data_IF_711810934906
#
_entry.id   IF_711810934906
#
_cell.length_a   1.000
_cell.length_b   1.000
_cell.length_c   1.000
_cell.angle_alpha   90.00
_cell.angle_beta   90.00
_cell.angle_gamma   90.00
#
_symmetry.space_group_name_H-M   'P 1'
#
loop_
_entity.id
_entity.type
_entity.pdbx_description
1 polymer ?
#
# COMPACT_ATOMS: atom_id res chain seq x y z
N UNK A 1 11.13 -21.08 -4.35
CA UNK A 1 9.75 -20.67 -4.82
C UNK A 1 8.64 -20.68 -3.28
N UNK A 2 7.64 -20.03 -3.64
CA UNK A 2 6.80 -19.44 -2.70
C UNK A 2 5.63 -20.26 -2.59
N UNK A 3 5.72 -20.53 -1.46
CA UNK A 3 4.30 -20.95 -0.85
C UNK A 3 3.32 -20.37 -0.27
N UNK A 4 2.00 -20.30 -0.89
CA UNK A 4 1.12 -19.74 -0.70
C UNK A 4 0.09 -20.71 -0.16
N UNK A 5 -1.00 -20.58 0.62
CA UNK A 5 -2.57 -20.96 1.25
C UNK A 5 -3.95 -20.64 1.53
N UNK A 6 -4.47 -21.49 1.30
CA UNK A 6 -5.67 -21.14 1.04
C UNK A 6 -6.39 -20.85 2.59
N UNK A 7 -7.30 -19.72 2.92
CA UNK A 7 -7.94 -20.00 4.28
C UNK A 7 -9.21 -19.57 4.33
N UNK A 8 -9.63 -19.57 5.43
CA UNK A 8 -10.74 -19.67 5.99
C UNK A 8 -11.02 -18.05 6.19
N UNK A 9 -11.59 -17.04 5.35
CA UNK A 9 -11.61 -15.54 5.83
C UNK A 9 -13.09 -15.61 6.18
N UNK A 10 -12.78 -14.67 7.37
CA UNK A 10 -13.57 -13.79 8.14
C UNK A 10 -14.21 -12.62 7.12
N UNK A 11 -15.17 -12.66 6.50
CA UNK A 11 -15.78 -11.63 5.08
C UNK A 11 -17.19 -11.55 5.79
N UNK A 12 -17.92 -9.96 5.34
CA UNK A 12 -19.31 -9.71 5.37
C UNK A 12 -20.21 -10.88 4.59
N UNK A 13 -21.64 -10.97 4.97
CA UNK A 13 -22.81 -11.19 4.49
C UNK A 13 -22.95 -10.08 3.00
N UNK A 14 -23.23 -10.49 2.00
CA UNK A 14 -22.92 -9.99 0.45
C UNK A 14 -23.96 -8.70 1.10
N UNK A 15 -24.82 -8.37 1.72
CA UNK A 15 -25.93 -7.30 1.78
C UNK A 15 -25.12 -6.24 2.70
N UNK A 16 -23.91 -6.75 3.24
CA UNK A 16 -23.19 -5.56 4.07
C UNK A 16 -21.76 -5.40 3.72
N UNK A 17 -21.74 -6.02 2.61
CA UNK A 17 -19.99 -5.68 1.94
C UNK A 17 -19.87 -4.27 1.97
N UNK A 18 -20.84 -3.99 0.60
CA UNK A 18 -20.75 -2.16 0.56
C UNK A 18 -20.31 -1.41 1.74
N UNK A 19 -21.46 -1.56 3.12
CA UNK A 19 -21.05 -0.81 4.22
C UNK A 19 -19.37 -0.99 4.83
N UNK A 20 -19.63 -2.19 5.21
CA UNK A 20 -18.03 -2.84 5.49
C UNK A 20 -17.15 -2.38 4.91
N UNK A 21 -17.16 -2.10 3.79
CA UNK A 21 -15.71 -2.08 2.72
C UNK A 21 -15.53 -0.87 2.89
N UNK A 22 -13.85 -0.68 3.83
CA UNK A 22 -13.66 1.00 4.32
C UNK A 22 -12.03 0.70 3.68
N UNK A 23 -11.67 2.19 3.87
CA UNK A 23 -9.85 2.40 3.02
C UNK A 23 -9.34 1.78 4.04
N UNK A 24 -8.28 1.57 3.77
CA UNK A 24 -7.27 0.95 4.58
C UNK A 24 -6.74 1.72 5.76
N UNK A 25 -6.33 1.60 7.03
CA UNK A 25 -5.99 2.24 8.02
C UNK A 25 -5.02 3.65 7.53
N UNK A 26 -4.08 2.88 7.12
CA UNK A 26 -2.67 3.84 6.90
C UNK A 26 -2.92 5.26 6.21
N UNK A 27 -4.02 5.02 5.49
CA UNK A 27 -4.88 6.27 4.09
C UNK A 27 -5.38 7.29 4.74
N UNK A 28 -5.57 6.89 6.43
CA UNK A 28 -6.78 7.66 6.95
C UNK A 28 -6.16 8.30 8.38
N UNK A 29 -6.15 9.70 8.57
CA UNK A 29 -6.11 10.32 9.94
C UNK A 29 -7.44 9.98 10.67
N UNK A 30 -7.32 9.61 12.21
CA UNK A 30 -8.80 9.61 13.09
C UNK A 30 -9.86 10.35 13.04
N UNK A 31 -9.67 12.15 12.78
CA UNK A 31 -10.72 12.44 12.06
C UNK A 31 -11.06 12.26 10.82
N UNK A 32 -10.73 11.92 9.87
CA UNK A 32 -10.85 11.41 8.41
C UNK A 32 -11.35 10.18 8.73
N UNK A 33 -11.11 9.19 9.08
CA UNK A 33 -11.77 7.80 9.43
C UNK A 33 -13.11 7.77 10.45
N UNK A 34 -13.70 9.29 10.94
CA UNK A 34 -14.53 9.75 11.97
C UNK A 34 -15.60 9.99 10.75
N UNK A 35 -15.01 10.97 10.33
CA UNK A 35 -15.62 11.23 8.98
C UNK A 35 -16.84 10.54 8.11
N UNK A 36 -15.59 9.33 7.69
CA UNK A 36 -15.76 8.33 6.59
C UNK A 36 -16.74 6.79 7.54
N UNK A 37 -16.69 7.12 8.53
CA UNK A 37 -17.68 6.17 9.68
C UNK A 37 -18.84 6.89 9.66
N UNK A 38 -18.92 7.76 9.53
CA UNK A 38 -20.26 8.39 10.07
C UNK A 38 -21.51 8.12 9.60
N UNK A 39 -22.36 7.99 10.70
CA UNK A 39 -23.65 7.18 9.79
C UNK A 39 -23.49 5.73 9.33
N UNK A 40 -22.38 5.07 9.61
CA UNK A 40 -22.14 3.94 8.96
C UNK A 40 -21.68 3.06 10.04
N UNK A 41 -22.74 2.76 11.12
CA UNK A 41 -21.97 1.39 11.93
C UNK A 41 -21.66 0.09 11.68
N UNK A 42 -21.35 -0.26 10.52
CA UNK A 42 -20.79 -1.44 9.80
C UNK A 42 -19.87 -1.38 9.21
N UNK A 43 -19.34 0.16 8.94
CA UNK A 43 -18.14 0.22 8.59
C UNK A 43 -16.76 -0.76 9.26
N UNK A 44 -15.79 -0.66 8.68
CA UNK A 44 -14.47 -1.73 9.04
C UNK A 44 -13.84 -0.74 9.79
N UNK A 45 -13.86 0.51 9.92
CA UNK A 45 -13.07 1.21 10.81
C UNK A 45 -13.11 1.32 11.84
N UNK A 46 -14.43 1.16 12.35
CA UNK A 46 -14.55 0.60 13.32
C UNK A 46 -13.94 -0.18 14.30
N UNK A 47 -13.24 -1.36 13.44
CA UNK A 47 -12.41 -2.27 13.83
C UNK A 47 -10.82 -2.05 13.37
N UNK A 48 -9.94 -1.15 12.68
CA UNK A 48 -8.89 -1.22 11.95
C UNK A 48 -8.97 0.71 12.47
N UNK A 49 -9.51 1.90 12.85
CA UNK A 49 -9.85 2.78 13.37
C UNK A 49 -10.50 2.88 14.97
N UNK A 50 -10.39 2.18 15.88
CA UNK A 50 -11.31 2.06 17.13
C UNK A 50 -11.13 3.19 17.63
N UNK A 51 -10.27 3.85 18.03
CA UNK A 51 -10.31 5.27 18.29
C UNK A 51 -11.69 6.21 17.66
N UNK A 52 -12.07 5.83 16.61
CA UNK A 52 -13.19 7.01 16.20
C UNK A 52 -14.19 6.60 17.28
N UNK A 53 -14.54 5.84 17.96
CA UNK A 53 -15.55 5.28 19.16
C UNK A 53 -14.64 5.62 20.64
N UNK A 54 -13.89 6.07 20.66
CA UNK A 54 -13.51 6.22 21.92
C UNK A 54 -13.60 8.07 21.93
N UNK A 55 -13.71 8.82 22.81
CA UNK A 55 -13.06 10.17 23.65
C UNK A 55 -12.00 10.72 22.44
N UNK A 56 -12.01 12.15 22.00
CA UNK A 56 -11.18 12.58 20.70
C UNK A 56 -9.64 12.34 21.62
N UNK A 57 -9.33 12.68 22.87
CA UNK A 57 -8.48 12.76 23.68
C UNK A 57 -7.43 11.27 23.72
N UNK A 58 -7.94 10.49 23.43
CA UNK A 58 -7.75 8.95 23.92
C UNK A 58 -6.44 8.90 22.89
N UNK A 59 -5.30 8.40 23.35
CA UNK A 59 -4.23 7.96 22.80
C UNK A 59 -4.25 6.41 21.97
N UNK A 60 -4.41 6.67 20.52
CA UNK A 60 -4.65 5.94 19.25
C UNK A 60 -3.58 4.94 19.36
N UNK A 61 -2.94 4.29 20.45
CA UNK A 61 -1.94 3.74 20.68
C UNK A 61 -2.11 3.05 22.04
N UNK A 62 -3.24 3.53 22.65
CA UNK A 62 -3.51 2.68 24.33
C UNK A 62 -4.14 1.13 24.10
N UNK A 63 -3.93 0.22 24.92
CA UNK A 63 -5.02 -0.57 24.78
C UNK A 63 -6.30 -0.95 24.92
N UNK A 64 -6.81 0.26 25.43
CA UNK A 64 -7.98 0.51 25.28
C UNK A 64 -8.49 0.62 24.09
N UNK A 65 -7.92 1.28 22.75
CA UNK A 65 -8.26 1.10 21.57
C UNK A 65 -8.27 0.06 20.76
N UNK A 66 -7.37 -1.35 21.44
CA UNK A 66 -7.20 -2.35 21.01
C UNK A 66 -8.57 -3.14 21.51
N UNK A 67 -8.44 -3.02 22.32
CA UNK A 67 -9.54 -4.03 23.24
C UNK A 67 -11.12 -3.60 22.42
N UNK A 68 -11.41 -2.18 22.22
CA UNK A 68 -12.35 -1.75 21.50
C UNK A 68 -12.35 -2.35 20.38
N UNK A 69 -10.95 -2.20 19.27
CA UNK A 69 -11.00 -3.10 18.20
C UNK A 69 -11.54 -4.55 18.12
N UNK A 70 -11.14 -5.23 19.31
CA UNK A 70 -11.91 -6.71 19.46
C UNK A 70 -13.20 -6.35 19.61
N UNK A 71 -13.62 -5.85 20.74
CA UNK A 71 -15.02 -5.94 21.07
C UNK A 71 -15.98 -5.37 19.79
N UNK A 72 -15.69 -4.30 18.92
CA UNK A 72 -15.97 -4.42 18.11
C UNK A 72 -15.82 -5.51 16.74
N UNK A 73 -15.22 -6.29 16.67
CA UNK A 73 -14.98 -7.33 15.93
C UNK A 73 -15.54 -8.32 16.27
N UNK A 74 -15.87 -8.61 17.53
CA UNK A 74 -17.14 -9.60 18.32
C UNK A 74 -18.54 -9.38 17.96
N UNK A 75 -18.96 -7.64 17.79
CA UNK A 75 -20.07 -7.03 17.87
C UNK A 75 -20.11 -7.50 16.52
N UNK A 76 -19.73 -7.73 15.57
CA UNK A 76 -19.89 -7.59 14.11
C UNK A 76 -20.10 -9.12 13.45
N UNK A 77 -18.96 -9.92 14.60
CA UNK A 77 -19.81 -11.69 13.77
C UNK A 77 -20.97 -11.90 14.89
N UNK A 78 -21.33 -11.43 16.15
CA UNK A 78 -22.22 -12.13 16.85
C UNK A 78 -23.57 -11.26 16.22
N UNK A 79 -23.27 -10.47 15.66
CA UNK A 79 -24.62 -9.56 14.76
C UNK A 79 -24.96 -10.47 13.14
N UNK A 80 -23.73 -10.88 12.64
CA UNK A 80 -23.85 -11.92 11.66
C UNK A 80 -23.33 -11.31 10.36
N UNK A 81 -22.97 -9.54 10.43
CA UNK A 81 -22.62 -8.81 10.19
C UNK A 81 -21.17 -9.40 9.11
N UNK A 82 -20.30 -10.43 10.08
CA UNK A 82 -19.22 -10.58 8.91
C UNK A 82 -19.34 -12.29 9.85
N UNK A 83 -18.92 -13.24 8.61
CA UNK A 83 -19.00 -14.62 9.07
C UNK A 83 -18.13 -15.44 8.55
N UNK A 84 -17.47 -16.50 8.88
CA UNK A 84 -16.33 -17.24 8.80
C UNK A 84 -16.36 -18.25 7.99
N UNK A 85 -15.30 -18.60 6.68
CA UNK A 85 -15.71 -19.66 5.54
C UNK A 85 -15.49 -21.05 6.36
N UNK A 86 -16.60 -21.80 5.96
CA UNK A 86 -16.78 -23.07 6.26
C UNK A 86 -14.90 -23.69 5.80
N UNK A 87 -14.89 -23.75 4.67
CA UNK A 87 -13.59 -24.58 4.34
C UNK A 87 -12.61 -22.87 3.63
N UNK A 88 -11.01 -23.50 3.42
CA UNK A 88 -10.18 -22.99 2.88
C UNK A 88 -10.56 -22.67 1.66
N UNK A 89 -10.46 -21.60 1.20
CA UNK A 89 -10.33 -20.77 0.12
C UNK A 89 -9.29 -19.88 -0.53
N UNK A 90 -8.99 -19.61 -1.74
CA UNK A 90 -8.49 -18.62 -2.43
C UNK A 90 -9.46 -17.66 -2.69
N UNK A 91 -9.44 -16.24 -3.16
CA UNK A 91 -10.18 -15.59 -3.38
C UNK A 91 -9.38 -14.52 -4.77
N UNK A 92 -10.37 -14.35 -5.94
CA UNK A 92 -9.88 -13.19 -6.74
C UNK A 92 -10.27 -12.00 -6.72
N UNK A 93 -9.62 -11.21 -6.47
CA UNK A 93 -9.90 -9.36 -6.29
C UNK A 93 -9.64 -8.79 -7.19
N UNK A 94 -11.01 -8.04 -8.04
CA UNK A 94 -10.50 -7.46 -9.15
C UNK A 94 -10.74 -5.68 -8.55
N UNK A 95 -9.93 -5.27 -9.05
CA UNK A 95 -10.25 -2.89 -8.84
C UNK A 95 -10.23 -2.58 -10.27
N UNK A 96 -11.44 -2.08 -10.81
CA UNK A 96 -11.25 -0.97 -11.75
C UNK A 96 -11.51 0.53 -11.25
N UNK A 97 -9.89 1.13 -11.95
CA UNK A 97 -9.98 2.47 -11.32
C UNK A 97 -9.96 3.10 -12.92
N UNK A 98 -10.23 4.22 -12.90
CA UNK A 98 -10.63 5.33 -14.46
C UNK A 98 -10.39 3.78 -15.87
N UNK A 99 -11.10 3.14 -15.57
CA UNK A 99 -10.92 1.68 -17.00
C UNK A 99 -10.36 0.75 -17.01
N UNK A 100 -9.18 0.85 -15.72
CA UNK A 100 -7.77 0.10 -15.71
C UNK A 100 -8.52 -1.20 -14.88
N UNK A 101 -8.26 -2.08 -15.79
CA UNK A 101 -8.33 -2.95 -14.28
C UNK A 101 -6.97 -3.30 -13.01
N UNK A 102 -7.02 -4.19 -12.42
CA UNK A 102 -6.08 -4.55 -11.73
C UNK A 102 -6.74 -5.99 -11.14
N UNK A 103 -6.26 -7.30 -11.26
CA UNK A 103 -6.74 -8.32 -10.62
C UNK A 103 -5.52 -9.32 -9.86
N UNK A 104 -6.00 -9.58 -8.46
CA UNK A 104 -4.75 -10.04 -8.22
C UNK A 104 -5.64 -11.71 -7.24
N UNK A 105 -4.89 -12.50 -6.67
CA UNK A 105 -4.90 -13.43 -5.83
C UNK A 105 -4.86 -13.54 -4.34
N UNK A 106 -6.29 -13.40 -3.67
CA UNK A 106 -5.74 -13.22 -2.14
C UNK A 106 -5.75 -14.48 -2.02
N UNK A 107 -4.64 -14.48 -0.51
CA UNK A 107 -4.29 -16.03 0.13
C UNK A 107 -3.58 -15.36 1.52
N UNK A 108 -3.21 -16.94 1.67
CA UNK A 108 -2.22 -17.03 3.39
C UNK A 108 -0.50 -16.54 2.50
N UNK A 109 0.18 -15.82 2.24
CA UNK A 109 1.38 -16.14 2.41
C UNK A 109 2.02 -16.54 3.67
N UNK A 110 3.28 -17.70 3.49
CA UNK A 110 4.02 -17.85 4.34
C UNK A 110 4.76 -17.17 4.83
N UNK A 111 4.66 -17.09 6.23
CA UNK A 111 5.88 -16.32 7.22
C UNK A 111 7.25 -16.73 7.31
N UNK A 112 7.53 -18.51 6.66
CA UNK A 112 8.50 -18.88 6.71
C UNK A 112 9.62 -17.77 5.31
N UNK A 113 8.19 -18.02 4.44
CA UNK A 113 8.96 -17.38 3.05
C UNK A 113 9.22 -15.61 3.20
N UNK A 114 8.56 -14.94 3.62
CA UNK A 114 8.87 -13.79 4.29
C UNK A 114 10.31 -14.03 5.15
N UNK A 115 10.77 -14.43 6.03
CA UNK A 115 12.01 -14.60 7.06
C UNK A 115 13.12 -14.76 6.39
N UNK A 116 12.72 -15.90 5.29
CA UNK A 116 14.01 -16.32 4.47
C UNK A 116 14.30 -15.94 3.12
N UNK A 117 13.72 -14.75 3.33
CA UNK A 117 13.70 -13.38 1.73
C UNK A 117 13.43 -14.43 0.25
N UNK A 118 12.30 -14.64 0.79
CA UNK A 118 11.35 -15.02 -0.42
C UNK A 118 10.41 -14.01 -1.29
N UNK A 119 9.85 -13.60 0.14
CA UNK A 119 9.07 -12.31 0.28
C UNK A 119 10.00 -11.17 0.32
N UNK A 120 10.31 -10.63 -0.84
CA UNK A 120 11.55 -9.85 -0.81
C UNK A 120 10.88 -8.37 -0.48
N UNK A 121 11.83 -7.57 0.10
CA UNK A 121 11.61 -6.25 1.12
C UNK A 121 12.22 -5.03 0.34
N UNK A 122 11.93 -3.78 0.20
CA UNK A 122 12.54 -2.92 -0.56
C UNK A 122 12.13 -1.61 0.56
N UNK A 123 11.56 -1.65 1.81
CA UNK A 123 11.93 -0.53 2.43
C UNK A 123 11.81 -1.11 4.25
N UNK A 124 12.59 0.03 4.90
CA UNK A 124 12.71 -0.51 6.39
C UNK A 124 11.16 -0.15 6.99
N UNK A 125 10.84 -0.81 7.69
CA UNK A 125 9.81 -0.50 8.24
C UNK A 125 10.35 0.35 10.04
N UNK A 126 9.20 0.77 10.50
CA UNK A 126 9.21 1.83 11.78
C UNK A 126 8.96 0.85 13.01
N UNK A 127 9.87 0.89 13.82
CA UNK A 127 9.16 0.29 15.20
C UNK A 127 8.17 0.50 15.73
N UNK A 128 7.52 2.21 16.01
CA UNK A 128 6.58 1.78 16.61
C UNK A 128 5.31 2.16 15.60
N UNK A 129 5.34 1.93 14.49
CA UNK A 129 4.18 1.48 13.63
C UNK A 129 4.23 -0.01 13.81
N UNK A 130 4.92 -1.05 14.00
CA UNK A 130 5.02 -2.58 13.91
C UNK A 130 4.34 -2.68 15.43
N UNK A 131 5.13 -2.18 16.06
CA UNK A 131 4.27 -2.55 17.42
C UNK A 131 2.96 -2.36 17.74
N UNK A 132 2.38 -1.10 17.07
CA UNK A 132 0.89 -0.76 17.18
C UNK A 132 -0.24 -1.54 16.46
N UNK A 133 0.52 -2.48 15.07
CA UNK A 133 -0.36 -3.58 14.14
C UNK A 133 0.04 -5.11 15.59
N UNK A 134 1.29 -5.30 16.04
CA UNK A 134 1.75 -6.41 16.57
C UNK A 134 0.33 -6.39 17.41
N UNK A 135 0.26 -5.32 18.74
CA UNK A 135 -0.55 -4.93 19.58
C UNK A 135 -2.48 -4.94 18.81
N UNK A 136 -2.42 -4.74 17.45
CA UNK A 136 -3.63 -4.74 17.41
C UNK A 136 -4.07 -6.43 17.16
N UNK A 137 -3.24 -6.90 16.15
CA UNK A 137 -3.06 -8.33 15.98
C UNK A 137 -3.10 -9.48 16.89
N UNK A 138 -2.07 -9.15 17.91
CA UNK A 138 -2.65 -10.15 19.38
C UNK A 138 -3.67 -9.48 19.72
N UNK A 139 -4.49 -8.59 19.88
CA UNK A 139 -5.84 -8.40 20.62
C UNK A 139 -7.10 -9.15 19.93
N UNK A 140 -6.74 -8.24 18.76
CA UNK A 140 -8.35 -8.94 17.90
C UNK A 140 -8.12 -10.70 17.65
N UNK A 141 -7.20 -10.83 17.47
CA UNK A 141 -6.96 -12.67 16.38
C UNK A 141 -6.83 -12.12 15.09
N UNK A 142 -6.84 -10.85 14.91
CA UNK A 142 -7.40 -10.77 12.93
C UNK A 142 -6.31 -9.92 12.47
N UNK A 143 -5.99 -10.36 10.85
CA UNK A 143 -5.18 -9.39 9.95
C UNK A 143 -5.77 -8.58 8.97
N UNK A 144 -6.16 -7.48 9.77
CA UNK A 144 -7.28 -6.83 8.89
C UNK A 144 -7.43 -6.06 7.69
N UNK A 145 -5.74 -6.31 7.17
CA UNK A 145 -5.30 -4.92 6.27
C UNK A 145 -4.37 -6.11 5.42
N UNK A 146 -4.55 -6.16 4.32
CA UNK A 146 -4.24 -7.03 3.27
C UNK A 146 -2.75 -6.45 3.16
N UNK A 147 -1.39 -7.20 2.95
CA UNK A 147 -0.37 -7.04 2.44
C UNK A 147 -0.63 -7.04 0.47
N UNK A 148 -0.45 -6.06 0.08
CA UNK A 148 0.21 -6.29 -1.75
C UNK A 148 1.34 -6.39 -1.93
N UNK A 149 1.01 -7.72 -2.37
CA UNK A 149 2.73 -8.28 -3.32
C UNK A 149 2.69 -8.01 -4.53
N UNK A 150 3.81 -8.09 -5.02
CA UNK A 150 3.53 -8.33 -6.68
C UNK A 150 4.36 -9.72 -7.10
N UNK A 151 4.46 -10.40 -8.15
CA UNK A 151 5.01 -11.73 -8.77
C UNK A 151 5.20 -10.84 -10.07
N UNK A 152 6.28 -11.73 -11.18
CA UNK A 152 6.64 -11.71 -12.35
C UNK A 152 6.06 -13.01 -13.16
N UNK A 153 4.88 -12.49 -13.85
CA UNK A 153 4.03 -13.06 -14.53
C UNK A 153 4.36 -14.60 -14.73
N UNK A 154 3.15 -15.21 -14.57
CA UNK A 154 2.91 -17.07 -15.40
C UNK A 154 1.67 -17.04 -15.95
N UNK A 155 1.42 -17.23 -16.86
CA UNK A 155 0.69 -17.81 -17.73
C UNK A 155 -0.30 -18.72 -17.72
N UNK A 156 0.07 -19.57 -16.84
CA UNK A 156 -1.03 -20.77 -16.09
C UNK A 156 -1.85 -19.96 -15.51
N UNK A 157 -1.28 -18.72 -14.53
CA UNK A 157 -1.73 -18.41 -13.43
C UNK A 157 -3.25 -17.42 -14.28
N UNK A 158 -2.79 -16.54 -14.79
CA UNK A 158 -3.34 -15.47 -15.60
C UNK A 158 -4.93 -16.50 -16.82
N UNK A 159 -4.42 -17.74 -17.33
CA UNK A 159 -5.52 -18.50 -17.60
C UNK A 159 -6.54 -18.80 -16.67
N UNK A 160 -5.72 -19.54 -15.64
CA UNK A 160 -6.87 -19.64 -14.26
C UNK A 160 -7.87 -18.39 -14.21
N UNK A 161 -6.89 -17.78 -13.84
CA UNK A 161 -7.74 -15.98 -12.78
C UNK A 161 -9.13 -15.90 -13.94
N UNK A 162 -8.85 -15.89 -15.25
CA UNK A 162 -9.38 -15.31 -16.24
C UNK A 162 -10.88 -16.84 -16.27
N UNK A 163 -10.54 -17.33 -16.70
CA UNK A 163 -11.30 -18.79 -17.18
C UNK A 163 -12.27 -18.85 -15.66
N UNK A 164 -11.83 -18.53 -14.21
CA UNK A 164 -12.32 -18.37 -13.11
C UNK A 164 -13.74 -17.14 -13.34
N UNK A 165 -13.10 -15.92 -13.63
CA UNK A 165 -13.57 -14.58 -13.79
C UNK A 165 -15.30 -14.55 -15.02
N UNK A 166 -14.85 -15.87 -16.06
CA UNK A 166 -15.41 -15.82 -16.56
C UNK A 166 -17.02 -16.60 -16.53
N UNK A 167 -17.00 -18.17 -15.76
CA UNK A 167 -17.53 -18.83 -15.55
C UNK A 167 -18.16 -19.06 -14.69
N UNK A 168 -17.67 -17.87 -13.39
CA UNK A 168 -17.96 -17.97 -12.01
C UNK A 168 -18.60 -16.40 -11.70
N UNK A 169 -20.12 -16.53 -11.19
CA UNK A 169 -20.46 -15.32 -10.58
C UNK A 169 -19.87 -14.73 -9.39
N UNK A 170 -19.74 -13.27 -9.13
CA UNK A 170 -18.66 -12.70 -7.76
C UNK A 170 -19.37 -12.70 -6.78
N UNK A 171 -18.89 -12.97 -5.84
CA UNK A 171 -19.38 -12.95 -4.19
C UNK A 171 -19.75 -11.37 -3.94
N UNK A 172 -18.90 -10.54 -4.32
CA UNK A 172 -18.95 -9.26 -4.21
C UNK A 172 -18.54 -8.76 -5.21
N UNK A 173 -19.90 -7.68 -6.24
CA UNK A 173 -19.69 -6.53 -7.09
C UNK A 173 -20.04 -4.93 -6.39
N UNK A 174 -19.26 -4.44 -6.03
CA UNK A 174 -19.35 -3.15 -5.66
C UNK A 174 -18.89 -1.97 -5.87
N UNK A 175 -19.47 -0.97 -6.01
CA UNK A 175 -18.59 0.44 -6.53
C UNK A 175 -18.82 1.52 -5.11
N UNK A 176 -17.37 1.61 -5.21
CA UNK A 176 -17.06 2.53 -3.64
C UNK A 176 -17.24 3.97 -3.68
N UNK A 177 -17.69 4.99 -2.55
CA UNK A 177 -17.18 6.14 -3.22
C UNK A 177 -16.67 6.77 -3.77
N UNK A 178 -15.39 6.45 -3.66
CA UNK A 178 -14.39 7.43 -4.97
C UNK A 178 -14.55 6.45 -6.17
N UNK A 179 -15.39 5.87 -6.62
CA UNK A 179 -15.65 5.47 -7.76
C UNK A 179 -14.92 4.52 -8.38
N UNK A 180 -13.73 3.66 -7.20
CA UNK A 180 -13.76 2.18 -7.79
C UNK A 180 -14.46 1.13 -7.48
N UNK A 181 -14.72 0.26 -8.33
CA UNK A 181 -15.03 -0.72 -8.63
C UNK A 181 -14.26 -2.49 -7.99
N UNK A 182 -15.25 -2.52 -6.95
CA UNK A 182 -14.10 -3.92 -6.35
C UNK A 182 -14.99 -5.29 -6.43
N UNK A 183 -14.34 -6.08 -7.21
CA UNK A 183 -15.62 -7.74 -7.47
C UNK A 183 -14.29 -8.23 -6.86
N UNK A 184 -15.02 -9.52 -6.38
CA UNK A 184 -14.05 -10.95 -5.17
C UNK A 184 -15.20 -11.86 -5.75
N UNK A 185 -14.15 -12.78 -6.36
CA UNK A 185 -14.91 -14.37 -6.44
C UNK A 185 -14.55 -15.22 -5.54
N UNK A 186 -15.08 -16.34 -4.84
CA UNK A 186 -13.78 -17.23 -4.30
C UNK A 186 -13.82 -18.18 -5.40
N UNK A 187 -12.49 -18.82 -4.81
CA UNK A 187 -12.05 -20.27 -5.87
C UNK A 187 -12.19 -21.52 -4.85
N UNK A 188 -13.09 -22.26 -4.58
CA UNK A 188 -13.64 -23.31 -3.62
C UNK A 188 -13.53 -24.51 -4.12
N UNK A 189 -12.84 -24.75 -5.49
CA UNK A 189 -12.85 -26.23 -6.07
C UNK A 189 -11.89 -26.42 -5.85
N UNK A 190 -11.72 -27.81 -5.16
CA UNK A 190 -10.05 -28.26 -4.65
C UNK A 190 -9.20 -28.37 -5.48
N UNK A 191 -9.25 -28.87 -7.30
CA UNK A 191 -8.77 -29.20 -7.75
C UNK A 191 -7.83 -27.79 -8.76
N UNK A 192 -8.62 -27.09 -8.42
CA UNK A 192 -8.42 -25.47 -8.95
C UNK A 192 -7.21 -25.23 -7.29
N UNK A 193 -8.14 -25.27 -6.46
CA UNK A 193 -6.79 -25.18 -5.43
C UNK A 193 -5.44 -25.17 -5.43
N UNK A 194 -5.44 -26.56 -5.35
CA UNK A 194 -4.47 -27.40 -5.86
C UNK A 194 -3.47 -27.15 -7.01
N UNK A 195 -4.07 -26.50 -7.87
CA UNK A 195 -3.51 -26.46 -9.37
C UNK A 195 -2.92 -24.65 -9.38
N UNK A 196 -3.61 -24.01 -8.38
CA UNK A 196 -2.93 -22.53 -7.95
C UNK A 196 -1.84 -22.49 -6.93
N UNK A 197 -1.98 -23.34 -5.80
CA UNK A 197 -0.51 -23.88 -4.86
C UNK A 197 0.48 -24.21 -5.95
N UNK A 198 0.55 -25.15 -6.62
CA UNK A 198 1.36 -26.20 -7.40
C UNK A 198 2.03 -24.92 -8.43
N UNK A 199 1.38 -24.02 -8.99
CA UNK A 199 2.03 -23.21 -9.79
C UNK A 199 2.83 -22.27 -8.81
N UNK A 200 2.44 -21.84 -7.86
CA UNK A 200 3.25 -20.87 -6.88
C UNK A 200 4.57 -21.57 -6.43
N UNK A 201 4.60 -23.07 -6.28
CA UNK A 201 5.67 -23.61 -5.98
C UNK A 201 6.38 -24.07 -6.77
N UNK A 202 6.01 -24.26 -7.98
CA UNK A 202 6.87 -24.50 -8.81
C UNK A 202 7.15 -23.11 -10.08
N UNK A 203 6.74 -22.28 -10.09
CA UNK A 203 6.89 -21.54 -11.23
C UNK A 203 7.01 -19.89 -10.88
N UNK A 204 6.81 -19.55 -9.20
CA UNK A 204 7.02 -18.21 -8.90
C UNK A 204 8.54 -18.42 -7.83
N UNK A 205 9.39 -18.32 -7.89
CA UNK A 205 10.41 -18.23 -7.38
C UNK A 205 10.82 -17.23 -6.31
N UNK A 206 9.88 -16.09 -5.96
CA UNK A 206 9.71 -14.88 -5.05
C UNK A 206 9.13 -14.03 -5.44
N UNK A 207 8.22 -13.67 -4.18
CA UNK A 207 7.54 -12.49 -4.55
C UNK A 207 7.87 -11.32 -3.97
N UNK A 208 7.42 -10.01 -4.21
CA UNK A 208 7.99 -8.10 -3.86
C UNK A 208 6.81 -7.94 -2.95
N UNK A 209 6.81 -7.26 -2.10
CA UNK A 209 6.14 -6.51 -1.19
C UNK A 209 5.87 -5.38 -1.63
N UNK A 210 4.91 -4.79 -2.32
CA UNK A 210 4.58 -3.34 -3.27
C UNK A 210 4.20 -2.62 -2.01
N UNK A 211 2.98 -3.38 -1.57
CA UNK A 211 2.99 -2.09 0.17
C UNK A 211 2.25 -3.01 0.94
N UNK A 212 2.26 -2.43 2.45
CA UNK A 212 2.14 -3.33 3.76
C UNK A 212 3.14 -3.92 4.48
N UNK A 213 4.67 -3.12 4.06
CA UNK A 213 5.87 -3.85 4.81
C UNK A 213 5.76 -3.85 6.28
N UNK A 214 5.31 -2.95 6.73
CA UNK A 214 5.10 -3.23 8.58
C UNK A 214 3.70 -4.52 8.82
N UNK A 215 2.81 -4.28 8.14
CA UNK A 215 1.56 -5.62 7.94
C UNK A 215 2.54 -6.74 7.70
N UNK A 216 3.39 -6.97 7.09
CA UNK A 216 4.60 -7.92 6.97
C UNK A 216 4.80 -8.81 7.85
N UNK A 217 6.13 -7.48 8.44
CA UNK A 217 6.56 -7.55 9.49
C UNK A 217 5.80 -8.06 11.05
N UNK A 218 4.90 -6.98 11.37
CA UNK A 218 4.27 -7.26 12.21
C UNK A 218 3.38 -9.05 12.42
N UNK A 219 2.92 -9.62 11.38
CA UNK A 219 2.24 -10.92 11.44
C UNK A 219 4.00 -12.21 11.54
N UNK A 220 5.04 -11.25 10.82
CA UNK A 220 6.10 -12.57 11.89
C UNK A 220 6.30 -12.35 12.90
N UNK A 221 6.34 -11.11 13.38
CA UNK A 221 6.72 -11.12 14.88
C UNK A 221 5.38 -11.62 15.90
N UNK A 222 4.48 -11.48 15.29
CA UNK A 222 2.98 -12.29 15.85
C UNK A 222 3.25 -13.73 16.35
N UNK A 223 3.47 -13.98 15.07
CA UNK A 223 4.08 -15.34 15.05
C UNK A 223 5.33 -15.83 16.21
N UNK A 224 6.25 -15.35 15.95
CA UNK A 224 7.58 -15.00 16.86
C UNK A 224 7.00 -15.61 18.61
N UNK A 225 6.21 -14.08 18.54
CA UNK A 225 5.69 -14.04 20.21
C UNK A 225 5.16 -15.09 20.85
N UNK A 226 3.85 -15.34 19.76
CA UNK A 226 2.85 -16.14 20.17
C UNK A 226 3.67 -18.28 20.19
N UNK A 227 4.87 -18.37 19.61
CA UNK A 227 5.07 -19.60 19.13
C UNK A 227 4.02 -20.34 18.79
N UNK A 228 4.31 -21.98 19.80
CA UNK A 228 3.42 -22.94 19.87
C UNK A 228 2.18 -22.76 19.84
N UNK A 229 2.01 -21.43 20.80
CA UNK A 229 0.09 -20.82 21.09
C UNK A 229 -0.21 -20.58 19.62
N UNK A 230 0.54 -19.87 18.96
CA UNK A 230 -0.33 -19.29 17.59
C UNK A 230 -0.88 -20.14 16.74
N UNK A 231 -0.72 -21.68 16.50
CA UNK A 231 -1.88 -22.15 15.51
C UNK A 231 -1.62 -21.74 14.65
N UNK A 232 -1.71 -22.73 13.60
CA UNK A 232 -1.53 -22.62 12.21
C UNK A 232 -2.06 -21.47 11.44
N UNK A 233 -2.32 -20.77 12.24
CA UNK A 233 -3.07 -19.51 11.40
C UNK A 233 -2.41 -18.50 11.22
N UNK A 234 -1.30 -18.38 12.58
CA UNK A 234 0.49 -17.63 12.41
C UNK A 234 1.37 -17.59 11.37
N UNK A 235 1.18 -19.06 10.71
CA UNK A 235 2.58 -19.63 9.78
C UNK A 235 2.05 -18.89 8.82
N UNK A 236 0.87 -17.82 8.23
CA UNK A 236 0.65 -17.25 7.01
C UNK A 236 0.28 -15.99 7.30
N UNK A 237 -0.05 -14.76 6.99
CA UNK A 237 -0.32 -13.88 6.65
C UNK A 237 -1.16 -13.25 4.84
N UNK A 238 -1.92 -12.12 5.55
CA UNK A 238 -2.86 -12.14 4.73
C UNK A 238 -2.41 -11.22 3.58
N UNK A 239 -2.30 -11.77 2.17
CA UNK A 239 -2.08 -10.96 0.81
C UNK A 239 -2.33 -10.74 0.27
N UNK A 240 -2.60 -9.74 -0.89
CA UNK A 240 -2.87 -10.09 -2.50
C UNK A 240 -1.63 -9.93 -3.41
N UNK A 241 -1.83 -10.89 -4.20
CA UNK A 241 -0.46 -11.36 -5.00
C UNK A 241 -1.26 -10.53 -6.38
N UNK A 242 0.01 -9.95 -7.06
CA UNK A 242 -1.04 -9.58 -8.29
C UNK A 242 0.37 -9.72 -9.38
N UNK A 243 -0.36 -10.10 -10.56
CA UNK A 243 0.82 -10.00 -11.56
C UNK A 243 1.65 -8.98 -11.97
N UNK A 244 2.98 -8.84 -12.17
CA UNK A 244 3.94 -7.10 -12.10
C UNK A 244 2.86 -6.62 -13.28
N UNK A 245 2.66 -6.66 -14.08
CA UNK A 245 1.74 -6.33 -15.27
C UNK A 245 0.31 -5.22 -15.34
N UNK A 246 0.06 -5.69 -13.97
CA UNK A 246 -1.35 -5.74 -13.96
C UNK A 246 -0.86 -4.12 -12.52
N UNK A 247 0.25 -3.87 -11.64
CA UNK A 247 0.42 -3.16 -10.93
C UNK A 247 0.16 -1.43 -11.48
N UNK A 248 -0.20 -0.71 -11.50
CA UNK A 248 -0.28 0.85 -11.07
C UNK A 248 0.36 1.06 -10.06
N UNK A 249 1.71 1.80 -10.21
CA UNK A 249 2.23 3.06 -9.69
C UNK A 249 1.78 3.93 -10.00
N UNK A 250 1.58 5.14 -9.34
CA UNK A 250 1.51 6.94 -8.80
C UNK A 250 2.98 7.15 -8.95
N UNK A 251 3.16 8.61 -9.70
CA UNK A 251 3.91 9.40 -8.90
C UNK A 251 3.83 9.69 -7.01
N UNK A 252 5.10 10.22 -6.88
CA UNK A 252 4.59 10.68 -5.55
C UNK A 252 5.96 11.77 -5.47
N UNK A 253 5.05 12.88 -5.41
CA UNK A 253 5.44 14.57 -5.03
C UNK A 253 5.29 14.86 -4.47
N UNK A 254 6.19 15.60 -4.39
CA UNK A 254 7.06 16.53 -3.09
C UNK A 254 6.66 17.80 -3.14
N UNK A 255 6.65 18.16 -1.73
CA UNK A 255 6.26 20.04 -1.57
C UNK A 255 7.24 20.41 -0.69
N UNK A 256 7.56 21.56 -0.44
CA UNK A 256 8.75 22.09 0.64
C UNK A 256 7.84 23.23 0.93
N UNK A 257 8.51 23.67 2.08
CA UNK A 257 7.25 25.05 3.03
C UNK A 257 8.74 26.43 2.45
N UNK A 258 9.85 26.17 2.50
CA UNK A 258 11.12 27.53 2.02
C UNK A 258 12.13 26.78 1.40
N UNK A 259 12.51 27.97 0.37
CA UNK A 259 13.82 27.85 0.00
C UNK A 259 15.16 27.99 0.40
N UNK A 260 15.37 27.79 1.75
CA UNK A 260 16.55 27.94 2.64
C UNK A 260 16.76 28.94 2.38
N UNK A 261 16.02 30.43 2.00
CA UNK A 261 16.43 31.78 2.21
C UNK A 261 17.09 31.87 1.06
N UNK A 262 16.74 31.09 0.01
CA UNK A 262 16.72 31.47 -1.44
C UNK A 262 15.87 32.15 -2.05
N UNK A 263 15.54 33.03 -3.31
CA UNK A 263 14.51 33.12 -3.84
C UNK A 263 14.66 32.25 -5.24
N UNK A 264 13.46 32.29 -5.86
CA UNK A 264 13.51 31.27 -6.94
C UNK A 264 14.32 31.62 -7.41
N UNK A 265 14.83 32.89 -8.29
CA UNK A 265 15.67 32.85 -9.21
C UNK A 265 17.39 32.11 -9.07
N UNK A 266 17.60 32.67 -7.72
CA UNK A 266 18.86 31.86 -7.07
C UNK A 266 19.06 30.10 -6.78
N UNK A 267 17.58 29.50 -6.48
CA UNK A 267 17.30 28.33 -6.69
C UNK A 267 17.57 27.53 -7.67
N UNK A 268 16.87 28.27 -8.73
CA UNK A 268 16.79 27.88 -10.23
C UNK A 268 18.56 28.10 -10.79
N UNK A 269 19.32 29.23 -10.45
CA UNK A 269 20.82 29.39 -10.95
C UNK A 269 21.71 28.42 -10.32
N UNK A 270 21.02 27.97 -8.77
CA UNK A 270 22.00 26.33 -8.05
C UNK A 270 21.41 25.38 -8.88
N UNK A 271 20.37 25.00 -9.32
CA UNK A 271 19.83 23.88 -9.72
C UNK A 271 20.19 23.69 -11.38
N UNK A 272 20.90 24.71 -11.88
CA UNK A 272 21.50 24.59 -13.16
C UNK A 272 22.24 23.72 -13.46
N UNK A 273 23.31 23.96 -12.17
CA UNK A 273 24.61 23.27 -12.13
C UNK A 273 24.52 21.83 -12.57
N UNK A 274 23.11 21.04 -12.15
CA UNK A 274 22.89 19.31 -12.22
C UNK A 274 21.53 19.30 -13.05
N UNK A 275 20.85 20.34 -13.65
CA UNK A 275 19.62 20.07 -14.56
C UNK A 275 19.91 21.22 -15.03
N UNK A 276 19.50 20.86 -16.72
CA UNK A 276 18.63 21.61 -17.91
C UNK A 276 17.62 21.95 -17.42
N UNK A 277 17.13 23.38 -17.45
CA UNK A 277 15.74 23.47 -16.73
C UNK A 277 15.22 24.53 -17.85
N UNK A 278 13.90 24.16 -17.98
CA UNK A 278 13.46 25.28 -19.07
C UNK A 278 12.13 25.47 -18.39
N UNK A 279 11.55 26.92 -18.93
CA UNK A 279 10.28 26.90 -18.69
C UNK A 279 8.98 26.39 -19.47
N UNK A 280 8.01 25.96 -18.51
CA UNK A 280 6.94 25.41 -19.36
C UNK A 280 5.61 25.84 -19.29
N UNK A 281 4.60 26.64 -20.13
CA UNK A 281 3.56 27.01 -19.82
C UNK A 281 2.55 26.44 -18.94
N UNK A 282 2.42 25.30 -18.79
CA UNK A 282 1.52 24.85 -18.11
C UNK A 282 1.81 23.84 -17.27
N UNK A 283 1.00 23.12 -16.44
CA UNK A 283 1.19 21.88 -15.63
C UNK A 283 1.96 21.11 -15.91
N UNK A 284 3.71 20.42 -15.53
CA UNK A 284 4.21 19.31 -15.82
C UNK A 284 4.18 18.16 -15.28
N UNK A 285 3.62 17.40 -16.21
CA UNK A 285 4.23 16.27 -14.99
C UNK A 285 4.79 15.17 -16.42
N UNK A 286 6.51 14.47 -15.32
CA UNK A 286 7.28 14.16 -16.39
C UNK A 286 6.76 12.89 -16.67
N UNK A 287 7.24 13.01 -18.67
CA UNK A 287 6.75 11.24 -19.15
C UNK A 287 7.63 10.55 -19.22
N UNK A 288 8.68 10.83 -19.25
CA UNK A 288 10.43 9.90 -19.01
C UNK A 288 11.47 10.22 -17.65
N UNK A 289 11.82 8.97 -17.45
CA UNK A 289 13.07 9.31 -15.95
C UNK A 289 14.05 10.57 -16.73
N UNK A 290 14.52 10.90 -14.77
CA UNK A 290 15.27 11.91 -14.90
C UNK A 290 15.00 13.41 -14.95
N UNK A 291 13.18 13.23 -15.83
CA UNK A 291 12.60 14.85 -15.66
C UNK A 291 11.76 14.95 -14.62
N UNK A 292 11.82 16.41 -13.97
CA UNK A 292 11.15 16.48 -12.77
C UNK A 292 10.31 17.88 -13.32
N UNK A 293 9.06 17.99 -12.79
CA UNK A 293 8.21 19.52 -12.70
C UNK A 293 8.66 19.98 -11.75
N UNK A 294 9.06 21.46 -11.43
CA UNK A 294 9.52 22.24 -10.74
C UNK A 294 8.23 23.46 -10.51
N UNK A 295 7.32 23.55 -9.87
CA UNK A 295 6.17 24.78 -9.75
C UNK A 295 7.08 25.79 -8.27
N UNK A 296 7.07 26.85 -9.16
CA UNK A 296 7.23 27.81 -8.15
C UNK A 296 7.05 29.52 -8.50
N UNK A 297 6.55 30.10 -7.60
CA UNK A 297 6.31 31.55 -8.13
C UNK A 297 5.15 31.93 -9.76
N UNK A 298 4.72 30.89 -9.19
CA UNK A 298 2.90 30.87 -10.43
C UNK A 298 3.60 30.01 -11.59
N UNK A 299 4.63 29.31 -11.26
CA UNK A 299 5.46 28.91 -12.97
C UNK A 299 6.13 27.62 -12.52
N UNK A 300 5.80 27.00 -14.05
CA UNK A 300 6.39 25.67 -14.32
C UNK A 300 7.25 25.19 -14.67
N UNK A 301 8.55 25.17 -14.10
CA UNK A 301 9.83 24.34 -15.06
C UNK A 301 10.05 22.96 -15.47
N UNK A 302 10.38 22.54 -16.31
CA UNK A 302 10.84 21.36 -16.57
C UNK A 302 12.09 21.30 -16.14
N UNK A 303 12.90 20.45 -15.14
CA UNK A 303 13.85 19.95 -14.73
C UNK A 303 14.55 18.59 -15.67
N UNK A 304 15.51 18.46 -15.97
CA UNK A 304 16.10 17.35 -16.80
C UNK A 304 17.76 17.43 -16.28
N UNK A 305 17.76 16.21 -15.69
CA UNK A 305 18.95 15.57 -14.82
C UNK A 305 19.81 15.79 -16.19
N UNK A 306 21.09 16.18 -15.83
CA UNK A 306 22.68 16.09 -16.70
C UNK A 306 23.04 15.06 -16.72
N UNK A 307 23.28 14.53 -17.40
CA UNK A 307 24.65 13.20 -17.81
C UNK A 307 25.53 13.28 -17.05
N UNK A 308 25.91 12.29 -16.27
CA UNK A 308 27.00 11.95 -15.08
C UNK A 308 26.81 12.95 -14.16
N UNK A 309 25.38 13.39 -13.44
CA UNK A 309 24.86 13.86 -12.11
C UNK A 309 23.92 12.72 -11.35
N UNK A 310 24.78 11.69 -11.89
CA UNK A 310 23.69 10.18 -10.98
C UNK A 310 24.09 9.21 -11.68
N UNK A 311 24.45 8.28 -10.37
CA UNK A 311 24.73 6.77 -10.82
C UNK A 311 23.92 5.41 -11.48
N UNK A 312 24.46 4.92 -11.89
CA UNK A 312 23.75 3.51 -12.82
C UNK A 312 23.29 2.42 -12.15
N UNK A 313 23.64 2.21 -10.94
CA UNK A 313 22.67 1.33 -9.87
C UNK A 313 21.85 1.66 -9.36
N UNK A 314 21.10 0.53 -9.20
CA UNK A 314 19.61 0.11 -8.79
C UNK A 314 18.86 1.51 -7.59
N UNK A 315 19.93 2.06 -7.01
CA UNK A 315 19.78 3.60 -6.14
C UNK A 315 19.65 4.57 -6.91
N UNK A 316 20.93 4.82 -7.25
CA UNK A 316 21.26 6.01 -8.13
C UNK A 316 20.42 6.38 -9.33
N UNK A 317 19.88 5.35 -10.15
CA UNK A 317 19.35 6.07 -11.29
C UNK A 317 17.62 6.16 -10.46
N UNK A 318 17.19 5.99 -9.60
CA UNK A 318 15.88 6.52 -9.12
C UNK A 318 15.88 8.02 -9.52
N UNK A 319 15.17 8.29 -9.97
CA UNK A 319 14.63 10.27 -10.20
C UNK A 319 14.47 10.38 -8.32
N UNK A 320 13.70 9.62 -7.32
CA UNK A 320 13.78 9.93 -6.23
C UNK A 320 15.06 10.51 -5.44
N UNK A 321 16.09 9.64 -5.85
CA UNK A 321 17.91 9.96 -5.37
C UNK A 321 18.13 10.59 -5.84
N UNK A 322 17.97 11.65 -7.01
CA UNK A 322 18.76 11.68 -8.39
C UNK A 322 18.12 13.31 -7.44
N UNK A 323 16.93 13.60 -7.02
CA UNK A 323 15.93 14.59 -6.27
C UNK A 323 17.12 14.83 -5.30
N UNK A 324 16.49 13.64 -4.16
CA UNK A 324 18.09 14.02 -3.27
C UNK A 324 19.28 14.53 -3.23
N UNK A 325 19.98 14.03 -3.88
CA UNK A 325 21.63 14.06 -3.84
C UNK A 325 21.82 15.13 -4.85
N UNK A 326 21.17 15.91 -5.70
CA UNK A 326 21.00 17.04 -6.76
C UNK A 326 20.32 18.48 -6.27
N UNK A 327 19.38 18.12 -5.54
CA UNK A 327 18.72 19.45 -5.17
C UNK A 327 18.10 19.31 -3.75
N UNK A 328 17.32 18.55 -3.25
CA UNK A 328 17.16 18.76 -2.00
C UNK A 328 17.96 19.08 -0.81
N UNK A 329 18.94 18.34 -0.86
CA UNK A 329 20.27 18.03 0.45
C UNK A 329 21.02 19.29 -0.15
N UNK A 330 21.87 19.83 -1.26
CA UNK A 330 22.66 20.52 -1.46
C UNK A 330 22.14 21.79 -1.60
N UNK A 331 20.75 22.02 -2.02
CA UNK A 331 20.39 23.20 -2.28
C UNK A 331 19.29 23.95 -1.09
N UNK A 332 18.48 22.70 -0.71
CA UNK A 332 17.96 23.44 0.76
C UNK A 332 17.92 22.61 1.39
N UNK A 333 19.01 21.98 2.03
CA UNK A 333 19.49 21.19 2.79
C UNK A 333 18.39 20.64 3.58
N UNK A 334 17.77 19.73 3.12
CA UNK A 334 17.13 18.55 3.59
C UNK A 334 17.89 17.28 3.42
N UNK A 335 18.27 16.91 4.63
CA UNK A 335 19.17 16.20 4.79
C UNK A 335 18.38 14.49 4.44
N UNK A 336 17.38 14.48 5.42
CA UNK A 336 16.52 13.34 5.27
C UNK A 336 15.10 13.57 4.97
N UNK A 337 14.41 13.49 4.35
CA UNK A 337 12.85 13.07 4.20
C UNK A 337 12.15 12.68 5.38
N UNK A 338 12.72 12.14 5.76
CA UNK A 338 12.30 11.29 7.23
C UNK A 338 11.61 11.71 7.96
N UNK A 339 12.33 13.01 8.42
CA UNK A 339 12.30 13.64 9.63
C UNK A 339 12.39 15.25 9.55
N UNK A 340 12.71 15.66 8.42
CA UNK A 340 12.52 16.98 7.98
C UNK A 340 11.30 17.77 7.79
N UNK A 341 10.85 18.41 8.35
CA UNK A 341 9.42 18.90 8.61
C UNK A 341 9.32 19.84 7.69
N UNK A 342 10.24 20.22 6.67
CA UNK A 342 10.07 21.25 5.52
C UNK A 342 9.09 20.69 4.26
N UNK A 343 9.42 19.45 4.52
CA UNK A 343 9.25 18.63 3.09
C UNK A 343 7.89 17.87 3.07
N UNK A 344 6.67 17.88 2.47
CA UNK A 344 5.86 16.92 2.51
C UNK A 344 5.08 16.23 1.24
N UNK A 345 4.24 15.03 1.07
CA UNK A 345 4.54 13.77 0.17
C UNK A 345 2.80 14.16 -0.31
N UNK A 346 2.82 13.85 -1.82
CA UNK A 346 1.45 14.22 -2.65
C UNK A 346 1.24 13.17 -3.18
N UNK A 347 0.77 11.89 -3.30
CA UNK A 347 0.35 10.92 -4.09
C UNK A 347 0.00 11.76 -5.38
N UNK A 348 -0.52 11.12 -6.33
CA UNK A 348 -0.11 11.61 -7.92
C UNK A 348 -1.98 11.12 -8.35
N UNK A 349 -1.97 10.44 -7.28
CA UNK A 349 -3.90 10.77 -7.26
C UNK A 349 -4.53 11.93 -6.78
N UNK A 350 -4.10 12.56 -6.25
CA UNK A 350 -4.34 14.21 -6.19
C UNK A 350 -4.41 15.21 -7.13
N UNK A 351 -3.46 14.56 -8.41
CA UNK A 351 -3.08 15.71 -9.71
C UNK A 351 -1.88 16.85 -9.47
N UNK A 352 -1.63 17.30 -10.37
CA UNK A 352 -1.12 18.46 -10.18
C UNK A 352 -1.33 19.84 -9.98
N UNK A 353 -3.16 19.97 -10.11
CA UNK A 353 -4.12 20.95 -8.96
C UNK A 353 -3.66 20.97 -8.01
N UNK A 354 -3.49 19.86 -7.17
CA UNK A 354 -3.53 20.09 -5.74
C UNK A 354 -1.93 20.28 -5.33
N UNK A 355 -0.48 20.15 -6.04
CA UNK A 355 0.42 21.15 -5.91
C UNK A 355 0.68 22.53 -6.32
N UNK A 356 0.11 22.92 -7.25
CA UNK A 356 -0.55 24.42 -7.65
C UNK A 356 -1.33 25.13 -6.07
N UNK A 357 -1.97 24.32 -5.95
CA UNK A 357 -2.96 24.95 -4.58
C UNK A 357 -2.20 25.20 -3.42
N UNK A 358 -0.96 23.88 -3.50
CA UNK A 358 -0.65 24.57 -2.32
C UNK A 358 0.59 25.37 -2.33
N UNK A 359 1.08 25.42 -3.17
CA UNK A 359 1.53 26.70 -3.13
C UNK A 359 1.74 27.64 -3.68
N UNK A 360 0.29 28.08 -3.81
CA UNK A 360 -0.21 29.29 -4.40
C UNK A 360 -1.14 29.81 -3.01
N UNK A 361 -1.68 29.01 -1.95
CA UNK A 361 -2.08 29.10 -0.69
C UNK A 361 -1.24 29.50 0.31
N UNK A 362 0.46 29.97 -0.34
CA UNK A 362 1.34 30.42 0.76
C UNK A 362 1.79 29.15 2.03
N UNK A 363 1.22 28.12 1.82
CA UNK A 363 1.89 26.47 2.79
C UNK A 363 2.60 25.95 2.37
N UNK A 364 3.24 26.24 0.76
CA UNK A 364 4.07 25.71 0.33
C UNK A 364 5.49 27.05 -0.27
N UNK A 365 6.10 26.71 -0.19
CA UNK A 365 7.05 27.36 -1.85
C UNK A 365 7.19 27.08 -2.78
N UNK A 366 7.33 25.79 -2.70
CA UNK A 366 7.52 24.84 -4.35
C UNK A 366 7.04 23.59 -4.34
N UNK A 367 6.36 23.25 -5.40
CA UNK A 367 6.42 21.79 -5.80
C UNK A 367 7.04 21.24 -6.54
N UNK A 368 7.02 19.86 -6.39
CA UNK A 368 8.09 19.13 -7.49
C UNK A 368 7.44 18.08 -7.92
N UNK A 369 6.96 17.73 -9.28
CA UNK A 369 6.64 16.59 -9.99
C UNK A 369 7.58 15.43 -10.35
N UNK A 370 7.55 14.40 -10.17
CA UNK A 370 8.35 12.89 -10.78
C UNK A 370 7.39 12.01 -10.94
N UNK A 371 8.29 11.68 -12.25
CA UNK A 371 7.95 10.75 -13.08
C UNK A 371 7.52 9.16 -12.10
N UNK A 372 6.75 8.27 -12.73
CA UNK A 372 6.29 7.20 -11.72
C UNK A 372 8.05 5.85 -11.94
N UNK A 373 8.29 5.53 -10.35
CA UNK A 373 9.04 4.76 -10.47
C UNK A 373 8.35 3.18 -10.95
N UNK A 374 8.98 2.56 -12.06
CA UNK A 374 8.33 1.24 -13.08
C UNK A 374 8.83 0.01 -11.60
N UNK A 375 7.49 -0.84 -12.30
CA UNK A 375 7.95 -1.80 -11.24
C UNK A 375 9.20 -3.17 -11.31
N UNK A 376 9.58 -2.78 -12.39
CA UNK A 376 11.37 -3.01 -12.83
C UNK A 376 11.91 -2.75 -11.71
N UNK A 377 12.47 -1.18 -11.69
CA UNK A 377 13.15 -0.33 -10.96
C UNK A 377 12.95 -0.91 -9.58
N UNK A 378 11.60 -1.16 -8.78
CA UNK A 378 11.23 -1.62 -7.76
C UNK A 378 11.90 -3.12 -7.51
N UNK A 379 11.53 -4.14 -8.16
CA UNK A 379 12.24 -5.92 -8.61
C UNK A 379 13.72 -5.19 -8.27
N UNK A 380 14.24 -4.97 -9.17
CA UNK A 380 15.53 -4.31 -9.48
C UNK A 380 16.60 -4.19 -8.13
N UNK A 381 15.68 -3.21 -7.18
CA UNK A 381 16.05 -2.87 -5.89
C UNK A 381 16.14 -4.20 -4.84
N UNK A 382 14.88 -4.74 -4.89
CA UNK A 382 14.15 -5.79 -3.94
C UNK A 382 15.36 -7.24 -4.22
N UNK A 383 15.78 -7.21 -4.95
CA UNK A 383 16.72 -7.91 -5.55
C UNK A 383 18.41 -8.08 -5.45
N UNK A 384 18.91 -6.76 -5.64
CA UNK A 384 19.98 -6.31 -5.09
C UNK A 384 19.99 -5.71 -3.25
N UNK A 385 19.19 -6.45 -2.75
CA UNK A 385 19.17 -6.45 -1.02
C UNK A 385 19.30 -5.36 -0.49
N UNK A 386 18.80 -3.89 -1.57
CA UNK A 386 18.80 -2.67 -1.17
C UNK A 386 17.63 -1.66 -0.90
N UNK A 387 17.28 -0.68 0.09
CA UNK A 387 15.87 -0.07 0.05
C UNK A 387 16.03 0.84 -0.81
N UNK A 388 14.62 1.40 -0.77
CA UNK A 388 13.85 2.20 -1.47
C UNK A 388 14.74 3.49 -0.53
N UNK A 389 14.45 5.02 -1.40
CA UNK A 389 14.37 6.10 -0.11
C UNK A 389 12.87 5.79 -0.36
N UNK A 390 12.45 7.02 0.97
CA UNK A 390 11.40 6.42 1.51
C UNK A 390 9.80 7.56 0.42
N UNK A 391 8.81 7.19 0.43
CA UNK A 391 7.90 7.90 -0.34
C UNK A 391 8.33 7.51 -1.39
N UNK A 392 9.02 6.06 -2.32
CA UNK A 392 9.53 6.44 -3.77
C UNK A 392 8.41 5.81 -4.52
N UNK A 393 7.05 5.06 -3.94
CA UNK A 393 6.00 3.89 -4.77
C UNK A 393 4.54 4.83 -4.40
N UNK A 394 4.09 4.77 -4.80
CA UNK A 394 2.42 5.19 -4.49
C UNK A 394 1.48 4.31 -5.29
N UNK A 395 1.25 2.93 -5.02
CA UNK A 395 0.37 2.10 -5.42
C UNK A 395 -1.58 2.49 -5.43
N UNK A 396 -2.13 2.90 -6.49
CA UNK A 396 -3.83 2.54 -6.67
C UNK A 396 -3.85 1.50 -7.60
N UNK A 397 -5.06 1.15 -7.37
CA UNK A 397 -5.77 1.63 -6.61
C UNK A 397 -5.93 0.56 -5.01
N UNK A 398 -6.44 1.38 -4.30
CA UNK A 398 -5.94 0.47 -2.72
C UNK A 398 -7.10 -0.54 -2.52
N UNK A 399 -6.69 -1.58 -1.97
CA UNK A 399 -7.53 -2.61 -1.54
C UNK A 399 -8.54 -2.31 -0.59
N UNK A 400 -9.31 -2.60 0.15
CA UNK A 400 -10.48 -2.53 0.83
C UNK A 400 -10.20 -3.15 2.09
N UNK A 401 -10.30 -2.53 2.99
CA UNK A 401 -10.42 -3.37 4.54
C UNK A 401 -11.91 -4.08 4.69
N UNK A 402 -11.89 -5.33 5.83
CA UNK A 402 -13.04 -5.64 5.94
C UNK A 402 -13.59 -6.76 4.79
N UNK A 403 -13.12 -6.65 3.73
CA UNK A 403 -14.24 -7.62 2.45
C UNK A 403 -12.84 -8.88 2.58
N UNK A 404 -12.01 -9.05 3.13
CA UNK A 404 -11.60 -10.34 2.97
C UNK A 404 -10.42 -10.05 4.63
N UNK A 405 -10.76 -10.88 5.67
CA UNK A 405 -9.75 -10.98 6.87
C UNK A 405 -9.46 -11.99 7.51
N UNK A 406 -8.26 -12.21 7.77
CA UNK A 406 -7.33 -13.66 8.49
C UNK A 406 -7.84 -13.81 9.47
N UNK A 407 -7.89 -14.85 10.71
CA UNK A 407 -8.05 -14.95 11.51
C UNK A 407 -7.12 -15.90 12.03
N UNK A 408 -5.78 -15.36 13.00
CA UNK A 408 -4.95 -16.16 13.53
C UNK A 408 -4.98 -17.34 14.44
N UNK A 409 -5.92 -17.58 14.94
CA UNK A 409 -6.32 -18.37 15.56
C UNK A 409 -7.66 -19.20 15.37
N UNK A 410 -7.16 -20.53 15.93
CA UNK A 410 -8.49 -21.70 15.18
C UNK A 410 -9.61 -20.95 15.74
N UNK A 411 -10.55 -20.37 15.86
CA UNK A 411 -11.81 -20.44 16.44
C UNK A 411 -12.62 -21.45 16.16
N UNK A 412 -12.48 -22.22 17.25
CA UNK A 412 -13.70 -23.65 17.37
C UNK A 412 -14.40 -23.19 16.90
N UNK A 413 -15.22 -23.63 15.76
CA UNK A 413 -16.69 -23.44 15.40
C UNK A 413 -17.58 -23.19 16.09
N UNK A 414 -18.14 -22.30 16.47
CA UNK A 414 -19.52 -22.04 17.23
C UNK A 414 -20.88 -22.79 16.68
#
# INVERSE_FOLDING_TARGET
>A
MITIKPFNALRPQAQHAKQVASRPYDVLNSKEAKVEAQGNPSSFLHITKSEIDLPDNTDSHSQEVYDKAKDNLDAFISRTILFRESKPCYYIYQLIMNGKSQTGLVCGSSVDDYENDLIKKHEFTRPEKEKDRINHIKTTGAQTGNVFLAYKNVADMDAIIDTWKTDKNPVYDLIADDQIQHTIWIVNDDDTIKKISSIFLTQVPCTYIADGHHRAASAAKVRAALGDTAGKGADIFLTTLFPADQLMIMDYNRVVKDLNGLSVDELLLKASDKFLIEKVPQAFSPAELHQFGLYADKQWYQLTAKENTFTTDPIGILDVTILQDNFLEPILNIKDQRTDTRIDFIGGIRGLAELEKRVDSGEMAIAISLHPVSIQQLFDIADSGNVMPPKSTWFEPKLRDGLLTHLIYDVAAV
#
